data_IF_371028460445
#
_entry.id   IF_371028460445
#
_cell.length_a   1.000
_cell.length_b   1.000
_cell.length_c   1.000
_cell.angle_alpha   90.00
_cell.angle_beta   90.00
_cell.angle_gamma   90.00
#
_symmetry.space_group_name_H-M   'P 1'
#
loop_
_entity.id
_entity.type
_entity.pdbx_description
1 polymer ?
#
# COMPACT_ATOMS: atom_id res chain seq x y z
N UNK A 1 -5.48 -11.31 -0.34
CA UNK A 1 -5.53 -10.25 -0.61
C UNK A 1 -6.28 -9.15 -0.01
N UNK A 2 -6.17 -7.81 -0.40
CA UNK A 2 -6.31 -6.88 0.37
C UNK A 2 -6.69 -5.47 -0.53
N UNK A 3 -7.55 -4.30 -0.02
CA UNK A 3 -7.87 -2.94 -0.54
C UNK A 3 -6.93 -1.87 0.13
N UNK A 4 -6.91 -0.80 -0.73
CA UNK A 4 -6.16 0.13 -1.08
C UNK A 4 -6.41 1.40 -1.37
N UNK A 5 -6.74 2.66 -0.62
CA UNK A 5 -7.33 3.89 -0.83
C UNK A 5 -6.79 4.60 -1.15
N UNK A 6 -6.35 5.36 -2.10
CA UNK A 6 -5.27 6.51 -1.87
C UNK A 6 -5.98 7.95 -2.12
N UNK A 7 -6.15 8.83 -1.01
CA UNK A 7 -6.69 9.94 -0.82
C UNK A 7 -5.50 10.83 -1.01
N UNK A 8 -5.11 11.97 -2.21
CA UNK A 8 -4.58 12.87 -2.43
C UNK A 8 -4.76 14.02 -1.28
N UNK A 9 -3.35 14.48 -0.72
CA UNK A 9 -3.78 15.83 -0.02
C UNK A 9 -3.69 17.30 -0.60
N UNK A 10 -4.79 17.70 -1.19
CA UNK A 10 -5.16 19.04 -1.75
C UNK A 10 -4.14 18.74 -3.41
N UNK A 11 -3.66 19.65 -3.72
CA UNK A 11 -2.88 19.16 -4.90
C UNK A 11 -1.23 18.94 -4.42
N UNK A 12 -1.03 18.59 -4.02
CA UNK A 12 -0.14 18.11 -3.14
C UNK A 12 0.69 16.88 -3.75
N UNK A 13 1.61 16.27 -3.70
CA UNK A 13 2.29 15.19 -4.17
C UNK A 13 2.07 13.85 -2.91
N UNK A 14 1.44 14.43 -2.13
CA UNK A 14 1.67 13.64 -0.85
C UNK A 14 -0.09 12.81 -0.92
N UNK A 15 0.14 11.60 -0.65
CA UNK A 15 -0.99 10.71 -0.35
C UNK A 15 -1.35 9.80 0.95
N UNK A 16 -2.63 10.00 1.60
CA UNK A 16 -2.92 9.02 2.94
C UNK A 16 -3.36 7.67 1.95
N UNK A 17 -2.88 6.56 2.38
CA UNK A 17 -2.97 5.29 1.78
C UNK A 17 -3.56 4.47 2.76
N UNK A 18 -4.79 4.40 3.47
CA UNK A 18 -5.48 3.35 4.50
C UNK A 18 -5.42 1.98 3.46
N UNK A 19 -4.55 0.65 4.69
CA UNK A 19 -4.59 -0.20 3.64
C UNK A 19 -5.23 -1.28 4.77
N UNK A 20 -5.88 -2.63 3.78
CA UNK A 20 -6.76 -3.28 4.72
C UNK A 20 -5.94 -4.66 4.28
N UNK A 21 -5.41 -5.70 4.67
CA UNK A 21 -5.09 -7.09 3.55
C UNK A 21 -5.50 -8.42 4.55
N UNK A 22 -5.75 -9.10 3.75
CA UNK A 22 -6.52 -10.33 4.24
C UNK A 22 -5.16 -11.75 3.79
N UNK A 23 -4.76 -12.38 4.68
CA UNK A 23 -3.73 -13.58 3.60
C UNK A 23 -4.71 -14.75 4.04
N UNK A 24 -4.51 -15.79 3.62
CA UNK A 24 -5.20 -17.18 3.23
C UNK A 24 -4.36 -18.12 3.69
N UNK A 25 -4.37 -19.11 4.33
CA UNK A 25 -3.79 -19.87 5.29
C UNK A 25 -3.96 -20.59 6.24
N UNK A 26 -3.32 -21.57 6.75
CA UNK A 26 -3.44 -22.52 8.19
C UNK A 26 -4.20 -21.50 9.00
N UNK A 27 -3.62 -20.09 9.54
CA UNK A 27 -4.49 -19.41 10.38
C UNK A 27 -4.88 -18.03 9.38
N UNK A 28 -5.78 -17.38 10.21
CA UNK A 28 -6.29 -16.08 9.78
C UNK A 28 -5.46 -14.45 10.18
N UNK A 29 -4.95 -14.41 8.24
CA UNK A 29 -3.69 -13.22 8.82
C UNK A 29 -4.25 -11.97 8.22
N UNK A 30 -4.43 -11.24 8.82
CA UNK A 30 -5.12 -9.59 8.85
C UNK A 30 -4.14 -8.57 9.35
N UNK A 31 -4.45 -7.27 8.53
CA UNK A 31 -3.56 -6.34 8.76
C UNK A 31 -4.48 -5.01 8.51
N UNK A 32 -4.74 -3.85 9.25
CA UNK A 32 -4.42 -2.99 8.97
C UNK A 32 -3.29 -1.55 9.05
N UNK A 33 -3.63 -0.44 8.25
CA UNK A 33 -2.08 0.22 8.10
C UNK A 33 -2.81 1.42 7.78
N UNK A 34 -1.96 2.56 7.94
CA UNK A 34 -2.16 3.80 7.44
C UNK A 34 -0.99 3.95 7.25
N UNK A 35 -1.12 4.50 5.24
CA UNK A 35 -0.05 4.95 4.84
C UNK A 35 0.64 6.16 4.65
N UNK A 36 1.57 6.89 4.51
CA UNK A 36 2.16 8.28 4.22
C UNK A 36 2.61 8.49 2.76
N UNK A 37 2.23 8.55 0.97
CA UNK A 37 3.10 8.20 -0.06
C UNK A 37 3.18 9.29 -0.40
N UNK A 38 4.75 10.04 -0.92
CA UNK A 38 4.93 10.68 -1.49
C UNK A 38 4.83 10.20 -2.90
N UNK A 39 4.38 11.14 -4.42
CA UNK A 39 4.55 10.71 -5.60
C UNK A 39 5.96 11.80 -6.21
N UNK A 40 6.62 10.48 -6.98
CA UNK A 40 8.17 11.86 -7.55
C UNK A 40 7.42 11.86 -8.84
N UNK A 41 7.45 13.66 -9.11
CA UNK A 41 7.08 14.16 -10.52
C UNK A 41 8.19 13.71 -11.51
N UNK A 42 8.90 12.98 -12.54
CA UNK A 42 9.93 13.11 -13.21
C UNK A 42 9.11 13.85 -14.26
N UNK A 43 10.27 15.10 -14.54
CA UNK A 43 9.79 15.74 -15.76
C UNK A 43 9.28 15.69 -16.98
N UNK A 44 9.90 14.11 -17.64
CA UNK A 44 9.70 13.53 -18.63
C UNK A 44 8.43 12.80 -18.98
N UNK A 45 7.95 11.88 -17.65
CA UNK A 45 7.36 10.68 -17.93
C UNK A 45 6.22 11.20 -17.14
N UNK A 46 5.15 11.43 -17.92
CA UNK A 46 3.70 11.28 -16.94
C UNK A 46 3.14 9.65 -16.76
N UNK A 47 3.56 8.56 -17.65
CA UNK A 47 3.27 7.62 -17.87
C UNK A 47 3.70 6.57 -16.67
N UNK A 48 4.91 7.28 -15.99
CA UNK A 48 5.63 6.47 -14.88
C UNK A 48 5.76 7.33 -14.22
N UNK A 49 4.93 7.43 -12.71
CA UNK A 49 5.25 7.85 -11.78
C UNK A 49 5.79 6.84 -10.62
N UNK A 50 7.40 7.13 -10.06
CA UNK A 50 7.34 6.52 -8.76
C UNK A 50 7.07 7.20 -7.51
N UNK A 51 6.64 6.13 -6.60
CA UNK A 51 6.18 6.75 -5.59
C UNK A 51 7.13 5.70 -4.53
N UNK A 52 7.24 6.79 -3.10
CA UNK A 52 7.64 6.21 -1.85
C UNK A 52 6.67 6.39 -0.54
N UNK A 53 6.62 5.18 0.19
CA UNK A 53 5.61 5.93 1.30
C UNK A 53 6.03 4.97 2.91
N UNK A 54 5.68 5.51 3.78
CA UNK A 54 5.97 5.31 4.93
C UNK A 54 4.85 4.77 5.38
N UNK A 55 4.10 3.76 6.63
CA UNK A 55 2.92 3.26 7.11
C UNK A 55 3.38 3.13 8.21
N UNK A 56 2.18 2.86 9.29
CA UNK A 56 2.40 2.35 10.70
C UNK A 56 0.74 1.50 10.76
N UNK A 57 0.53 0.46 11.13
CA UNK A 57 -0.25 -0.32 11.64
C UNK A 57 -0.54 -1.29 12.44
N UNK A 58 -1.38 -1.87 12.54
CA UNK A 58 -1.73 -3.18 13.53
C UNK A 58 -1.76 -4.41 12.29
N UNK A 59 -1.86 -5.20 12.96
CA UNK A 59 -1.63 -6.80 12.05
C UNK A 59 -1.34 -8.36 12.96
N UNK A 60 -2.45 -8.97 12.62
CA UNK A 60 -2.86 -10.18 13.15
C UNK A 60 -2.33 -11.61 12.47
N UNK A 61 -1.12 -12.00 12.70
CA UNK A 61 -0.52 -12.98 11.77
C UNK A 61 0.15 -14.46 12.84
N UNK A 62 -0.58 -15.78 12.60
CA UNK A 62 -0.32 -16.82 13.43
C UNK A 62 -1.51 -17.85 13.64
N UNK A 63 -1.57 -18.59 14.11
CA UNK A 63 -3.22 -19.39 14.29
C UNK A 63 -2.66 -19.34 16.33
N UNK A 64 -4.23 -19.00 16.73
CA UNK A 64 -4.29 -19.54 17.74
C UNK A 64 -3.82 -18.61 19.23
N UNK A 65 -3.51 -17.15 19.00
CA UNK A 65 -3.37 -16.36 20.49
C UNK A 65 -4.37 -15.48 20.01
N UNK A 66 -5.15 -15.73 21.26
CA UNK A 66 -6.25 -14.46 21.57
C UNK A 66 -6.05 -12.99 21.87
N UNK A 67 -4.16 -12.63 21.87
CA UNK A 67 -4.31 -11.10 21.97
C UNK A 67 -3.16 -10.97 20.98
N UNK A 68 -2.64 -11.80 19.48
CA UNK A 68 -1.08 -11.29 19.04
C UNK A 68 -1.78 -10.71 17.89
N UNK A 69 -2.17 -9.03 18.51
CA UNK A 69 -2.41 -8.20 17.25
C UNK A 69 -0.63 -7.62 17.48
N UNK A 70 -0.14 -7.26 16.94
CA UNK A 70 1.37 -6.38 16.88
C UNK A 70 1.34 -5.49 15.90
N UNK A 71 1.92 -4.08 16.52
CA UNK A 71 2.10 -3.25 16.21
C UNK A 71 3.32 -3.53 14.96
N UNK A 72 2.97 -2.69 13.77
CA UNK A 72 4.03 -2.83 12.21
C UNK A 72 4.01 -1.39 11.78
N UNK A 73 5.14 -1.08 11.23
CA UNK A 73 5.67 -0.25 10.26
C UNK A 73 5.47 -1.45 8.82
N UNK A 74 4.83 -0.15 7.78
CA UNK A 74 5.11 -0.50 6.58
C UNK A 74 6.45 0.38 5.66
N UNK A 75 6.65 0.11 4.46
CA UNK A 75 7.79 0.49 3.32
C UNK A 75 6.99 0.57 2.53
N UNK A 76 6.55 1.87 1.49
CA UNK A 76 6.13 1.40 0.13
C UNK A 76 6.61 1.95 -1.09
N UNK A 77 7.03 0.93 -1.46
CA UNK A 77 7.41 1.45 -2.72
C UNK A 77 7.09 1.25 -4.02
N UNK A 78 6.78 2.32 -5.11
CA UNK A 78 5.48 1.47 -6.25
C UNK A 78 5.63 2.83 -7.46
N UNK A 79 5.32 2.05 -8.07
CA UNK A 79 5.10 3.49 -9.26
C UNK A 79 3.58 3.08 -9.87
N UNK A 80 2.80 4.51 -10.36
CA UNK A 80 1.77 4.95 -10.73
C UNK A 80 2.25 4.56 -12.66
N UNK A 81 1.58 3.69 -13.15
CA UNK A 81 1.48 3.40 -14.52
C UNK A 81 0.89 4.05 -15.56
N UNK A 82 0.92 3.57 -16.56
CA UNK A 82 0.23 4.45 -17.64
C UNK A 82 -1.26 4.03 -17.56
N UNK A 83 -1.94 5.52 -18.25
CA UNK A 83 -3.53 6.02 -17.60
C UNK A 83 -4.24 4.93 -18.79
N UNK A 84 -5.54 3.91 -18.05
CA UNK A 84 -6.13 3.78 -18.72
C UNK A 84 -7.71 4.22 -18.64
N UNK A 85 -8.10 5.09 -19.73
CA UNK A 85 -9.59 5.28 -19.45
C UNK A 85 -8.90 6.71 -18.62
N UNK A 86 -10.27 6.98 -17.42
CA UNK A 86 -9.72 8.05 -16.23
C UNK A 86 -9.18 7.31 -14.97
N UNK A 87 -8.82 6.15 -14.93
CA UNK A 87 -8.12 5.41 -13.98
C UNK A 87 -6.80 5.26 -14.39
N UNK A 88 -5.71 4.73 -13.87
CA UNK A 88 -4.25 4.33 -13.80
C UNK A 88 -4.17 3.35 -13.08
N UNK A 89 -3.03 2.07 -13.90
CA UNK A 89 -2.66 1.07 -13.42
C UNK A 89 -1.43 1.44 -12.18
N UNK A 90 -1.51 0.38 -11.23
CA UNK A 90 -0.56 0.35 -10.52
C UNK A 90 0.05 -0.87 -9.85
N UNK A 91 1.50 -1.10 -9.88
CA UNK A 91 2.21 -1.67 -8.94
C UNK A 91 3.21 -1.21 -7.76
N UNK A 92 3.36 -1.92 -6.66
CA UNK A 92 4.20 -1.54 -5.51
C UNK A 92 4.66 -2.80 -4.58
N UNK A 93 5.25 -2.47 -3.49
CA UNK A 93 5.93 -3.43 -2.91
C UNK A 93 5.65 -2.75 -1.60
N UNK A 94 5.10 -3.62 -1.08
CA UNK A 94 5.19 -3.40 0.56
C UNK A 94 5.40 -4.02 1.72
N UNK A 95 7.04 -3.76 2.75
CA UNK A 95 7.30 -4.29 2.77
C UNK A 95 7.30 -3.84 4.75
N UNK A 96 6.59 -5.02 5.49
CA UNK A 96 6.30 -4.69 6.72
C UNK A 96 7.14 -5.36 7.81
N UNK A 97 7.46 -4.86 9.10
CA UNK A 97 8.35 -4.80 9.85
C UNK A 97 9.68 -5.71 9.33
N UNK A 98 10.67 -4.43 8.46
CA UNK A 98 11.73 -4.35 7.91
C UNK A 98 11.86 -5.64 7.00
N UNK A 99 10.52 -5.81 6.39
CA UNK A 99 10.59 -6.93 5.03
C UNK A 99 10.71 -8.62 5.85
N UNK A 100 9.97 -8.92 7.07
CA UNK A 100 9.87 -9.90 7.04
C UNK A 100 8.18 -10.76 6.66
N UNK A 101 7.52 -9.49 6.46
CA UNK A 101 6.09 -9.54 5.72
C UNK A 101 6.62 -8.72 4.29
N UNK A 102 6.36 -8.90 3.14
CA UNK A 102 6.91 -8.50 1.77
C UNK A 102 5.20 -9.04 0.81
N UNK A 103 5.05 -7.26 0.67
CA UNK A 103 3.56 -8.07 -0.46
C UNK A 103 3.56 -7.11 -1.77
N UNK A 104 4.09 -7.73 -2.77
CA UNK A 104 3.43 -7.29 -3.86
C UNK A 104 1.85 -6.79 -4.43
N UNK A 105 1.88 -5.90 -5.04
CA UNK A 105 0.50 -5.80 -5.61
C UNK A 105 0.37 -5.17 -6.56
N UNK A 106 -0.55 -5.55 -7.28
CA UNK A 106 -0.76 -4.60 -8.33
C UNK A 106 -2.77 -4.18 -8.91
N UNK A 107 -2.73 -3.37 -9.06
CA UNK A 107 -4.06 -2.65 -9.21
C UNK A 107 -4.54 -1.71 -10.14
N UNK A 108 -5.69 -1.26 -10.45
CA UNK A 108 -6.22 -0.10 -10.67
C UNK A 108 -6.57 0.77 -10.38
N UNK A 109 -5.87 2.19 -10.07
CA UNK A 109 -7.07 3.39 -9.33
C UNK A 109 -7.93 3.92 -10.12
N UNK A 110 -9.07 3.69 -9.74
CA UNK A 110 -9.82 4.65 -9.69
C UNK A 110 -10.24 6.41 -10.09
N UNK A 111 -10.13 7.02 -10.75
CA UNK A 111 -10.66 8.19 -10.83
C UNK A 111 -10.70 9.18 -9.65
N UNK A 112 -11.58 8.86 -8.95
CA UNK A 112 -12.34 9.92 -7.81
C UNK A 112 -11.59 9.45 -6.01
#
# INVERSE_FOLDING_TARGET
MGLRNHYRYKTTNLYAMPEAFFGFGSGSSFGLFVNGIYTLKLRSREDFLPYAGLGLGIMKIGESEVNNTKLGFNIVLGANLFKIANGRFYVDMSARNLFKYTQLAAGYRLPF
#
